data_IF_702800024589
#
_entry.id   IF_702800024589
#
_cell.length_a   1.000
_cell.length_b   1.000
_cell.length_c   1.000
_cell.angle_alpha   90.00
_cell.angle_beta   90.00
_cell.angle_gamma   90.00
#
_symmetry.space_group_name_H-M   'P 1'
#
loop_
_entity.id
_entity.type
_entity.pdbx_description
1 polymer ?
#
# COMPACT_ATOMS: atom_id res chain seq x y z
N UNK A 1 -14.14 4.62 6.30
CA UNK A 1 -15.42 4.22 5.61
C UNK A 1 -16.05 4.55 4.46
N UNK A 2 -16.20 5.92 4.86
CA UNK A 2 -16.80 6.58 3.32
C UNK A 2 -15.56 6.31 1.90
N UNK A 3 -14.15 6.16 2.14
CA UNK A 3 -13.76 5.76 1.17
C UNK A 3 -14.23 4.19 0.40
N UNK A 4 -14.63 3.50 1.19
CA UNK A 4 -14.29 1.99 0.50
C UNK A 4 -16.00 2.08 -0.14
N UNK A 5 -16.84 3.24 0.59
CA UNK A 5 -18.52 3.04 -0.23
C UNK A 5 -18.32 3.60 -1.45
N UNK A 6 -17.52 5.20 -1.44
CA UNK A 6 -16.97 5.59 -2.48
C UNK A 6 -16.87 4.35 -3.96
N UNK A 7 -15.25 3.91 -3.37
CA UNK A 7 -14.48 3.07 -4.15
C UNK A 7 -15.48 2.04 -4.53
N UNK A 8 -16.29 1.19 -4.03
CA UNK A 8 -17.56 0.60 -4.43
C UNK A 8 -18.25 0.86 -5.35
N UNK A 9 -18.87 2.10 -4.87
CA UNK A 9 -19.92 2.74 -6.00
C UNK A 9 -18.93 2.67 -7.30
N UNK A 10 -17.95 3.90 -7.49
CA UNK A 10 -17.01 3.80 -8.68
C UNK A 10 -16.76 2.63 -9.56
N UNK A 11 -16.96 1.46 -8.86
CA UNK A 11 -16.32 -0.02 -9.21
C UNK A 11 -17.57 -0.45 -9.94
N UNK A 12 -18.64 0.04 -9.28
CA UNK A 12 -20.33 -0.81 -10.29
C UNK A 12 -20.35 0.45 -11.50
N UNK A 13 -20.24 1.79 -10.97
CA UNK A 13 -20.18 2.41 -12.08
C UNK A 13 -18.98 2.78 -13.46
N UNK A 14 -18.05 1.44 -13.39
CA UNK A 14 -17.56 0.96 -14.05
C UNK A 14 -16.20 2.37 -13.74
N UNK A 15 -15.78 3.00 -13.18
CA UNK A 15 -15.09 4.27 -12.64
C UNK A 15 -13.89 3.32 -12.65
N UNK A 16 -12.78 4.36 -13.11
CA UNK A 16 -11.31 4.04 -13.02
C UNK A 16 -10.71 3.87 -10.97
N UNK A 17 -11.57 2.66 -10.70
CA UNK A 17 -10.70 2.89 -9.41
C UNK A 17 -9.44 3.04 -8.54
N UNK A 18 -8.51 2.11 -9.67
CA UNK A 18 -7.01 2.03 -9.68
C UNK A 18 -6.10 3.16 -9.22
N UNK A 19 -6.91 4.74 -9.59
CA UNK A 19 -6.07 5.81 -9.49
C UNK A 19 -6.92 6.58 -8.57
N UNK A 20 -8.01 6.17 -7.91
CA UNK A 20 -9.20 7.20 -6.93
C UNK A 20 -7.95 7.44 -5.71
N UNK A 21 -6.50 6.87 -5.40
CA UNK A 21 -5.83 7.63 -4.23
C UNK A 21 -5.16 8.93 -4.66
N UNK A 22 -5.52 9.30 -6.35
CA UNK A 22 -4.79 10.51 -6.31
C UNK A 22 -5.67 11.74 -6.13
N UNK A 23 -6.69 11.53 -5.87
CA UNK A 23 -7.59 12.71 -5.05
C UNK A 23 -7.12 12.53 -3.97
N UNK A 24 -6.77 11.71 -2.85
CA UNK A 24 -5.95 12.37 -2.01
C UNK A 24 -4.86 13.41 -1.85
N UNK A 25 -5.03 14.25 -0.96
CA UNK A 25 -4.45 15.46 -0.67
C UNK A 25 -2.88 15.55 -0.51
N UNK A 26 -2.76 14.43 0.01
CA UNK A 26 -1.49 13.94 0.46
C UNK A 26 -0.70 13.11 -0.42
N UNK A 27 -1.48 12.59 -1.53
CA UNK A 27 -0.65 12.48 -2.05
C UNK A 27 0.58 12.58 -3.54
N UNK A 28 0.65 14.06 -3.67
CA UNK A 28 1.36 14.34 -4.41
C UNK A 28 2.88 14.57 -3.57
N UNK A 29 2.67 15.00 -2.21
CA UNK A 29 3.80 14.98 -1.13
C UNK A 29 4.44 13.78 -0.99
N UNK A 30 3.64 12.28 -0.55
CA UNK A 30 3.95 11.15 -0.08
C UNK A 30 4.46 10.72 -1.87
N UNK A 31 3.92 10.92 -3.16
CA UNK A 31 4.47 10.24 -4.28
C UNK A 31 6.26 11.03 -3.98
N UNK A 32 6.48 12.24 -4.13
CA UNK A 32 7.54 13.22 -4.09
C UNK A 32 8.29 12.50 -3.71
N UNK A 33 8.39 12.20 -2.36
CA UNK A 33 9.21 11.55 -0.81
C UNK A 33 9.73 10.25 -1.06
N UNK A 34 8.55 9.71 -1.89
CA UNK A 34 8.71 7.96 -2.32
C UNK A 34 9.78 7.96 -3.28
N UNK A 35 9.89 9.13 -4.98
CA UNK A 35 10.62 9.08 -5.53
C UNK A 35 12.32 9.42 -5.03
N UNK A 36 12.19 10.41 -4.30
CA UNK A 36 13.52 10.58 -3.63
C UNK A 36 14.33 9.32 -2.83
N UNK A 37 13.37 9.06 -2.10
CA UNK A 37 13.94 7.63 -1.44
C UNK A 37 14.16 6.72 -2.49
N UNK A 38 13.51 6.31 -2.86
CA UNK A 38 13.93 5.25 -4.42
C UNK A 38 15.04 5.84 -5.03
N UNK A 39 15.44 6.80 -5.48
CA UNK A 39 16.56 7.12 -5.91
C UNK A 39 17.67 7.32 -4.66
N UNK A 40 17.67 7.11 -3.40
CA UNK A 40 18.64 6.99 -2.44
C UNK A 40 18.73 5.55 -2.72
N UNK A 41 18.14 4.77 -2.52
CA UNK A 41 18.04 3.20 -2.68
C UNK A 41 18.49 2.74 -3.75
N UNK A 42 18.20 3.14 -5.09
CA UNK A 42 19.00 2.82 -6.13
C UNK A 42 20.35 3.37 -6.03
N UNK A 43 21.04 4.48 -5.47
CA UNK A 43 22.31 5.08 -5.72
C UNK A 43 23.22 3.83 -4.41
N UNK A 44 22.08 3.33 -3.55
CA UNK A 44 22.95 2.92 -2.56
C UNK A 44 23.24 1.56 -3.12
N UNK A 45 21.81 0.99 -3.99
CA UNK A 45 22.43 -0.54 -4.71
C UNK A 45 23.70 -0.38 -5.75
N UNK A 46 23.35 0.60 -6.37
CA UNK A 46 24.57 0.89 -7.35
C UNK A 46 26.13 1.00 -6.82
N UNK A 47 25.83 2.06 -5.44
CA UNK A 47 27.71 1.97 -4.91
C UNK A 47 28.13 1.15 -4.32
N UNK A 48 26.89 0.63 -3.27
CA UNK A 48 27.28 0.07 -2.14
C UNK A 48 27.04 -1.97 -2.02
N UNK A 49 26.96 -2.14 -4.18
CA UNK A 49 26.22 -3.98 -4.23
C UNK A 49 27.21 -3.83 -4.97
N UNK A 50 27.61 -5.12 -5.11
CA UNK A 50 28.67 -5.79 -5.88
C UNK A 50 27.68 -6.87 -6.38
N UNK A 51 26.56 -6.51 -7.53
CA UNK A 51 25.60 -7.34 -8.29
C UNK A 51 25.72 -6.28 -9.66
N UNK A 52 25.33 -6.83 -10.81
CA UNK A 52 24.96 -6.25 -11.93
C UNK A 52 23.49 -5.66 -11.55
N UNK A 53 23.01 -5.62 -13.30
CA UNK A 53 22.03 -4.24 -13.16
C UNK A 53 20.42 -5.33 -12.67
N UNK A 54 20.16 -6.21 -12.47
CA UNK A 54 19.31 -7.19 -12.02
C UNK A 54 18.84 -6.88 -10.73
N UNK A 55 19.88 -6.40 -9.53
CA UNK A 55 19.38 -6.01 -8.17
C UNK A 55 18.44 -4.98 -8.57
N UNK A 56 18.51 -3.75 -9.09
CA UNK A 56 17.53 -3.58 -8.36
C UNK A 56 15.80 -3.84 -9.35
N UNK A 57 15.56 -4.55 -9.81
CA UNK A 57 14.24 -5.41 -9.92
C UNK A 57 14.44 -6.28 -9.17
N UNK A 58 14.86 -7.24 -8.41
CA UNK A 58 15.05 -8.06 -7.26
C UNK A 58 14.94 -7.13 -6.42
N UNK A 59 15.47 -6.08 -5.84
CA UNK A 59 15.13 -5.37 -4.32
C UNK A 59 14.01 -5.12 -4.38
N UNK A 60 13.77 -4.26 -5.49
CA UNK A 60 12.25 -3.58 -5.90
C UNK A 60 11.15 -4.75 -5.47
N UNK A 61 11.19 -5.88 -6.12
CA UNK A 61 10.39 -7.16 -6.52
C UNK A 61 10.44 -7.94 -4.55
N UNK A 62 11.58 -7.68 -3.65
CA UNK A 62 11.51 -8.12 -2.83
C UNK A 62 11.07 -7.05 -2.13
N UNK A 63 10.98 -5.36 -1.95
CA UNK A 63 10.09 -4.43 -0.74
C UNK A 63 8.06 -5.28 -1.34
N UNK A 64 8.18 -5.04 -2.64
CA UNK A 64 6.62 -5.40 -2.86
C UNK A 64 6.18 -6.91 -2.21
N UNK A 65 7.17 -7.92 -2.45
CA UNK A 65 6.85 -9.40 -1.50
C UNK A 65 6.55 -8.92 0.00
N UNK A 66 7.66 -8.18 0.54
CA UNK A 66 7.33 -8.31 1.78
C UNK A 66 6.04 -7.25 1.90
N UNK A 67 5.36 -5.96 1.90
CA UNK A 67 4.28 -5.31 1.89
C UNK A 67 3.39 -6.03 1.69
N UNK A 68 3.37 -6.52 0.23
CA UNK A 68 1.85 -7.12 -0.43
C UNK A 68 1.95 -8.78 -0.90
N UNK A 69 3.04 -9.31 -0.61
CA UNK A 69 3.24 -11.01 -0.95
C UNK A 69 2.93 -11.23 -2.31
N UNK A 70 2.86 -9.97 -2.97
CA UNK A 70 3.42 -10.20 -4.92
C UNK A 70 4.16 -9.33 -4.80
N UNK A 71 5.20 -9.75 -6.29
CA UNK A 71 5.94 -8.87 -7.18
C UNK A 71 5.44 -7.92 -7.49
N UNK A 72 6.06 -6.38 -8.36
CA UNK A 72 5.50 -5.32 -8.73
C UNK A 72 4.45 -5.57 -10.50
N UNK A 73 5.51 -7.01 -11.00
CA UNK A 73 4.91 -7.56 -12.05
C UNK A 73 3.14 -7.82 -11.83
N UNK A 74 2.80 -8.79 -11.18
CA UNK A 74 1.81 -9.37 -10.42
C UNK A 74 0.86 -8.79 -9.81
N UNK A 75 1.20 -7.34 -9.16
CA UNK A 75 0.39 -6.52 -8.85
C UNK A 75 -0.16 -6.00 -9.88
N UNK A 76 0.66 -5.54 -10.75
CA UNK A 76 0.17 -5.12 -12.05
C UNK A 76 -0.78 -5.76 -12.62
N UNK A 77 -0.46 -6.42 -13.16
CA UNK A 77 -1.82 -8.03 -13.75
C UNK A 77 -2.86 -7.94 -13.20
N UNK A 78 -2.68 -7.93 -11.73
CA UNK A 78 -3.90 -7.70 -10.49
C UNK A 78 -5.02 -6.40 -10.89
N UNK A 79 -4.26 -5.30 -11.19
CA UNK A 79 -4.59 -4.04 -10.85
C UNK A 79 -5.33 -3.76 -12.75
N UNK A 80 -4.92 -4.92 -14.13
CA UNK A 80 -5.15 -4.87 -14.93
C UNK A 80 -4.71 -3.43 -15.95
N UNK A 81 -3.30 -3.02 -15.51
CA UNK A 81 -2.41 -2.09 -16.05
C UNK A 81 -1.62 -2.18 -17.26
N UNK A 82 -1.49 -1.29 -17.93
CA UNK A 82 -1.30 -1.37 -19.00
C UNK A 82 0.31 -1.41 -18.67
N UNK A 83 1.49 -1.83 -20.06
CA UNK A 83 2.83 -1.90 -19.55
C UNK A 83 3.34 -0.48 -19.62
N UNK A 84 2.72 0.90 -19.25
CA UNK A 84 3.26 1.97 -19.62
C UNK A 84 2.84 2.44 -17.89
N UNK A 85 2.16 2.16 -17.33
CA UNK A 85 1.47 2.80 -15.79
C UNK A 85 2.08 2.48 -15.21
N UNK A 86 2.74 2.64 -13.68
CA UNK A 86 3.58 2.62 -12.64
C UNK A 86 2.38 2.18 -11.55
N UNK A 87 2.67 1.27 -11.06
CA UNK A 87 1.58 0.31 -10.21
C UNK A 87 1.81 1.47 -8.65
N UNK A 88 3.09 2.09 -8.54
CA UNK A 88 3.12 3.50 -7.64
C UNK A 88 1.46 4.11 -7.84
N UNK A 89 1.60 4.78 -8.87
CA UNK A 89 0.45 5.95 -9.22
C UNK A 89 -0.87 5.43 -8.49
N UNK A 90 -1.17 4.06 -8.30
CA UNK A 90 -2.20 3.48 -7.95
C UNK A 90 -1.90 3.26 -6.44
N UNK A 91 -1.13 4.08 -5.44
CA UNK A 91 -0.84 3.60 -4.34
C UNK A 91 -1.66 4.71 -3.26
N UNK A 92 -2.65 4.77 -2.05
CA UNK A 92 -2.61 5.53 -1.21
C UNK A 92 -1.12 6.03 -0.92
N UNK A 93 -1.72 7.21 -0.55
CA UNK A 93 -0.20 8.15 0.40
C UNK A 93 0.64 7.25 1.56
N UNK A 94 -0.60 6.42 2.27
CA UNK A 94 0.36 5.60 3.25
C UNK A 94 1.23 4.80 3.09
N UNK A 95 0.60 4.11 1.95
CA UNK A 95 1.87 2.86 1.12
C UNK A 95 2.72 3.09 1.05
N UNK A 96 2.67 4.40 0.09
CA UNK A 96 3.72 5.55 -0.64
C UNK A 96 5.15 5.35 0.38
N UNK A 97 4.51 6.16 1.42
CA UNK A 97 5.22 7.02 2.98
C UNK A 97 5.85 5.34 3.59
N UNK A 98 5.38 3.97 3.67
CA UNK A 98 5.72 2.78 4.33
C UNK A 98 6.51 2.36 2.80
N UNK A 99 6.61 2.51 1.90
CA UNK A 99 7.41 1.74 0.83
C UNK A 99 8.41 3.18 0.97
N UNK A 100 8.30 3.80 0.83
CA UNK A 100 9.89 4.81 0.86
C UNK A 100 10.51 4.82 2.57
N UNK A 101 9.87 4.46 3.49
CA UNK A 101 10.39 3.89 4.92
C UNK A 101 11.58 2.45 4.36
N UNK A 102 10.37 1.83 3.74
CA UNK A 102 11.78 0.51 3.69
C UNK A 102 12.89 1.18 2.50
N UNK A 103 12.88 1.69 1.98
CA UNK A 103 13.63 2.00 0.64
C UNK A 103 14.77 2.85 1.58
N UNK A 104 14.57 4.15 2.00
CA UNK A 104 15.58 4.66 3.18
C UNK A 104 16.06 4.25 4.40
N UNK A 105 15.09 2.99 5.02
CA UNK A 105 15.94 1.92 6.17
C UNK A 105 16.76 1.05 5.78
N UNK A 106 16.87 0.76 3.87
CA UNK A 106 17.21 -0.83 3.65
C UNK A 106 18.76 0.65 2.96
N UNK A 107 18.52 1.76 2.58
CA UNK A 107 19.47 2.20 1.87
C UNK A 107 21.06 2.59 3.16
N UNK A 108 20.57 3.29 4.37
CA UNK A 108 21.19 3.01 5.01
C UNK A 108 22.09 2.17 5.68
N UNK A 109 21.34 0.79 6.16
CA UNK A 109 21.85 0.03 6.37
C UNK A 109 23.05 -0.70 5.41
N UNK A 110 22.96 -0.87 4.23
CA UNK A 110 23.56 -1.24 2.86
C UNK A 110 24.68 -0.30 2.81
N UNK A 111 24.46 0.84 3.18
CA UNK A 111 25.80 1.64 3.36
C UNK A 111 26.40 1.61 4.28
N UNK A 112 25.85 1.24 6.06
CA UNK A 112 26.52 1.07 7.19
C UNK A 112 27.13 -0.23 6.87
N UNK A 113 26.68 -1.57 6.23
CA UNK A 113 27.30 -2.33 6.08
C UNK A 113 28.64 -2.25 5.03
N UNK A 114 28.57 -2.27 4.20
CA UNK A 114 29.28 -1.65 3.05
C UNK A 114 30.61 -1.17 3.60
N UNK A 115 30.65 -0.17 4.43
CA UNK A 115 31.77 0.51 5.10
C UNK A 115 31.69 0.02 6.50
N UNK A 116 31.43 -0.60 7.34
CA UNK A 116 32.02 -1.42 8.03
C UNK A 116 32.58 -2.68 7.49
N UNK A 117 32.68 -3.22 6.28
CA UNK A 117 33.07 -4.30 5.29
C UNK A 117 34.48 -3.54 5.05
N UNK A 118 34.44 -2.56 4.30
CA UNK A 118 35.27 -1.28 3.85
C UNK A 118 35.37 -2.41 2.14
N UNK A 119 34.41 -3.04 1.84
CA UNK A 119 34.35 -2.93 0.39
C UNK A 119 32.81 -3.40 0.20
N UNK A 120 32.09 -3.66 -1.15
CA UNK A 120 30.53 -3.51 -1.71
C UNK A 120 29.74 -4.53 -1.01
N UNK A 121 28.41 -4.74 -0.88
CA UNK A 121 27.87 -6.27 -0.48
C UNK A 121 27.57 -7.52 -1.65
N UNK A 122 28.30 -8.54 -1.43
CA UNK A 122 27.52 -9.27 -2.46
C UNK A 122 26.22 -10.29 -1.98
N UNK A 123 25.77 -10.52 -2.84
CA UNK A 123 24.24 -11.22 -2.94
C UNK A 123 23.90 -11.53 -2.06
N UNK A 124 24.43 -12.89 -0.87
CA UNK A 124 24.35 -13.04 0.24
C UNK A 124 23.73 -12.25 1.20
N UNK A 125 25.46 -11.37 1.51
CA UNK A 125 24.95 -10.34 2.20
C UNK A 125 23.89 -9.23 2.39
N UNK A 126 23.50 -9.18 1.73
CA UNK A 126 22.54 -8.15 0.90
C UNK A 126 21.07 -9.06 1.17
N UNK A 127 21.33 -10.05 1.02
CA UNK A 127 19.96 -10.85 0.71
C UNK A 127 19.46 -11.06 2.75
N UNK A 128 21.15 -11.16 3.21
CA UNK A 128 20.64 -11.61 5.02
C UNK A 128 20.76 -10.49 5.07
N UNK A 129 21.01 -9.28 4.99
CA UNK A 129 20.63 -7.73 5.62
C UNK A 129 18.68 -7.54 5.39
N UNK A 130 18.54 -7.77 3.96
CA UNK A 130 17.27 -7.69 3.80
C UNK A 130 16.30 -8.56 4.74
N UNK A 131 16.42 -9.87 4.69
CA UNK A 131 15.58 -10.36 6.05
C UNK A 131 15.81 -10.04 7.05
N UNK A 132 17.03 -9.83 8.02
CA UNK A 132 16.92 -9.17 9.33
C UNK A 132 16.46 -7.51 8.92
N UNK A 133 16.50 -7.01 8.04
CA UNK A 133 15.25 -5.82 8.17
C UNK A 133 14.03 -5.67 8.31
N UNK A 134 13.70 -6.80 7.30
CA UNK A 134 12.17 -6.92 6.98
C UNK A 134 11.95 -7.82 8.16
N UNK A 135 12.33 -8.46 9.14
CA UNK A 135 11.41 -9.45 10.22
C UNK A 135 11.83 -8.19 11.24
N UNK A 136 12.05 -7.48 11.16
CA UNK A 136 12.09 -6.12 12.36
C UNK A 136 10.21 -5.95 12.97
N UNK A 137 10.11 -5.78 14.13
CA UNK A 137 8.87 -5.61 14.69
C UNK A 137 8.32 -4.91 13.97
N UNK A 138 9.00 -3.69 14.01
CA UNK A 138 7.88 -2.21 13.94
C UNK A 138 7.28 -2.32 12.63
N UNK A 139 7.60 -3.40 11.05
CA UNK A 139 6.86 -3.30 10.24
C UNK A 139 5.39 -4.31 10.26
N UNK A 140 5.46 -4.83 11.20
CA UNK A 140 3.80 -5.86 11.16
C UNK A 140 3.01 -4.75 11.40
N UNK A 141 2.62 -4.04 12.55
CA UNK A 141 1.43 -3.39 11.82
C UNK A 141 1.21 -2.42 11.31
N UNK A 142 2.33 -1.92 10.82
CA UNK A 142 2.47 -0.98 9.49
C UNK A 142 1.80 -1.94 8.10
N UNK A 143 2.92 -2.68 7.65
CA UNK A 143 2.34 -4.39 6.39
C UNK A 143 0.76 -4.16 7.00
N UNK A 144 0.32 -4.79 8.13
CA UNK A 144 -0.88 -5.66 8.50
C UNK A 144 -2.01 -4.54 7.42
N UNK A 145 -1.77 -2.95 7.92
CA UNK A 145 -2.83 -1.92 7.91
C UNK A 145 -2.61 -1.63 6.80
N UNK A 146 -1.32 -1.41 5.65
CA UNK A 146 -1.39 -1.20 4.58
C UNK A 146 -1.86 -2.45 3.39
N UNK A 147 -1.90 -3.82 3.67
CA UNK A 147 -2.38 -4.69 3.31
C UNK A 147 -3.87 -4.82 3.19
N UNK A 148 -4.40 -4.02 4.17
CA UNK A 148 -5.72 -3.73 4.63
C UNK A 148 -6.22 -2.94 3.92
N UNK A 149 -6.27 -1.60 3.57
CA UNK A 149 -6.32 -0.65 2.57
C UNK A 149 -6.58 -1.25 1.41
N UNK A 150 -4.88 -1.78 1.35
CA UNK A 150 -5.30 -1.99 -0.58
C UNK A 150 -6.04 -3.17 -0.59
N UNK A 151 -6.62 -4.24 -0.16
CA UNK A 151 -7.60 -5.29 0.34
C UNK A 151 -8.75 -4.60 -0.30
N UNK A 152 -9.19 -3.96 0.24
CA UNK A 152 -10.62 -2.80 0.54
C UNK A 152 -10.51 -2.46 -0.78
N UNK A 153 -9.70 -2.16 -1.44
CA UNK A 153 -9.49 -1.40 -2.64
C UNK A 153 -10.05 -2.49 -3.93
N UNK A 154 -9.04 -3.51 -3.72
CA UNK A 154 -8.29 -4.68 -5.08
C UNK A 154 -9.36 -5.60 -4.73
N UNK A 155 -10.34 -5.72 -3.93
CA UNK A 155 -10.77 -6.91 -3.74
C UNK A 155 -11.89 -7.16 -4.99
N UNK A 156 -12.57 -6.23 -5.77
CA UNK A 156 -13.34 -6.06 -6.57
C UNK A 156 -12.36 -6.72 -8.25
N UNK A 157 -10.45 -6.48 -8.09
CA UNK A 157 -9.66 -5.72 -9.28
C UNK A 157 -9.21 -7.37 -9.29
N UNK A 158 -9.33 -8.12 -8.19
CA UNK A 158 -8.88 -9.46 -7.51
C UNK A 158 -9.67 -10.49 -8.14
N UNK A 159 -8.63 -11.19 -9.33
CA UNK A 159 -9.33 -12.74 -9.36
C UNK A 159 -8.90 -13.84 -8.81
N UNK A 160 -9.41 -14.92 -8.31
CA UNK A 160 -9.68 -16.08 -7.40
C UNK A 160 -8.38 -16.73 -8.00
N UNK A 161 -7.27 -16.49 -8.62
CA UNK A 161 -5.88 -16.67 -9.22
C UNK A 161 -5.36 -16.19 -7.93
N UNK A 162 -5.55 -15.19 -6.84
CA UNK A 162 -4.73 -14.89 -5.73
C UNK A 162 -4.26 -15.50 -4.37
N UNK A 163 -4.66 -16.96 -4.19
CA UNK A 163 -4.31 -17.15 -3.15
C UNK A 163 -3.59 -16.81 -1.84
N UNK A 164 -2.85 -16.15 -2.15
CA UNK A 164 -1.74 -15.83 -0.97
C UNK A 164 -2.63 -14.17 -0.66
N UNK A 165 -3.70 -13.64 -1.24
CA UNK A 165 -4.64 -13.05 -0.48
C UNK A 165 -5.95 -13.77 0.69
N UNK A 166 -5.69 -14.53 0.49
CA UNK A 166 -6.83 -15.33 1.64
C UNK A 166 -6.12 -14.85 2.96
N UNK A 167 -5.28 -14.66 3.01
CA UNK A 167 -4.77 -14.80 4.53
C UNK A 167 -4.93 -13.28 5.73
N UNK A 168 -5.07 -12.01 4.26
CA UNK A 168 -5.69 -10.92 4.67
C UNK A 168 -6.59 -10.42 4.36
N UNK A 169 -7.41 -11.48 3.10
CA UNK A 169 -8.86 -10.78 2.97
C UNK A 169 -9.35 -12.26 3.97
N UNK A 170 -9.92 -11.32 5.05
CA UNK A 170 -10.53 -12.29 6.10
C UNK A 170 -12.05 -11.91 5.69
N UNK A 171 -12.70 -12.66 4.93
CA UNK A 171 -14.12 -12.80 4.98
C UNK A 171 -15.10 -12.25 6.54
N UNK A 172 -15.26 -11.16 6.64
CA UNK A 172 -16.02 -11.02 8.06
C UNK A 172 -16.88 -12.12 8.68
N UNK A 173 -16.93 -12.79 9.65
CA UNK A 173 -18.15 -13.65 9.81
C UNK A 173 -19.42 -12.63 9.83
N UNK A 174 -20.50 -13.77 9.04
CA UNK A 174 -22.20 -12.96 9.19
C UNK A 174 -22.30 -11.96 10.08
N UNK A 175 -21.69 -12.49 11.68
CA UNK A 175 -22.42 -12.29 12.99
C UNK A 175 -21.50 -10.82 13.09
N UNK A 176 -20.20 -10.59 12.47
CA UNK A 176 -19.57 -9.40 12.56
C UNK A 176 -20.12 -8.70 12.02
N UNK A 177 -20.60 -9.01 10.45
CA UNK A 177 -20.78 -8.05 9.26
C UNK A 177 -22.60 -7.23 9.97
N UNK A 178 -22.71 -8.60 10.21
CA UNK A 178 -24.44 -7.96 10.63
C UNK A 178 -24.32 -7.13 11.89
N UNK A 179 -23.51 -7.11 12.92
CA UNK A 179 -23.16 -6.34 13.70
C UNK A 179 -22.43 -4.71 13.30
N UNK A 180 -21.68 -4.87 12.74
CA UNK A 180 -21.12 -3.46 11.74
C UNK A 180 -22.34 -2.98 11.49
N UNK A 181 -22.75 -3.76 10.46
CA UNK A 181 -24.52 -2.77 9.08
C UNK A 181 -25.07 -2.32 11.04
N UNK A 182 -25.50 -3.25 11.96
CA UNK A 182 -26.81 -2.27 12.96
C UNK A 182 -25.79 -1.16 13.53
N UNK A 183 -24.59 -1.19 14.06
CA UNK A 183 -23.58 -0.26 14.71
C UNK A 183 -24.03 1.02 13.63
N UNK A 184 -23.30 0.84 12.29
CA UNK A 184 -23.91 1.64 11.58
C UNK A 184 -25.18 2.45 11.81
N UNK A 185 -26.02 1.70 11.57
CA UNK A 185 -27.43 2.03 11.15
C UNK A 185 -27.82 2.74 12.47
N UNK A 186 -27.47 2.69 13.46
CA UNK A 186 -27.83 2.86 15.11
C UNK A 186 -27.12 4.31 14.72
N UNK A 187 -26.18 4.87 14.63
CA UNK A 187 -25.07 5.61 14.90
C UNK A 187 -25.34 6.41 13.40
N UNK A 188 -26.09 6.28 12.33
CA UNK A 188 -26.74 7.52 11.29
C UNK A 188 -27.83 7.55 11.97
N UNK A 189 -28.85 6.68 12.11
CA UNK A 189 -29.90 6.96 12.94
C UNK A 189 -29.76 7.85 13.88
N UNK A 190 -29.17 7.90 14.99
CA UNK A 190 -29.46 9.16 16.01
C UNK A 190 -28.18 10.29 15.50
N UNK A 191 -27.42 10.15 14.72
CA UNK A 191 -26.84 11.46 13.71
C UNK A 191 -27.72 12.03 13.20
N UNK A 192 -29.03 11.63 12.38
CA UNK A 192 -30.03 12.17 11.84
C UNK A 192 -31.08 12.85 12.75
N UNK A 193 -31.14 12.31 13.78
CA UNK A 193 -32.57 12.31 15.12
C UNK A 193 -31.83 14.02 15.58
N UNK A 194 -30.06 13.85 16.17
CA UNK A 194 -30.07 14.81 16.25
C UNK A 194 -29.43 15.97 15.74
N UNK A 195 -29.42 15.81 14.35
CA UNK A 195 -29.45 17.03 13.45
C UNK A 195 -30.67 17.31 12.33
N UNK A 196 -31.93 16.98 13.39
CA UNK A 196 -32.96 17.02 12.28
C UNK A 196 -32.96 18.46 12.19
N UNK A 197 -32.53 19.48 12.94
CA UNK A 197 -32.95 21.26 12.85
C UNK A 197 -32.05 21.70 11.72
N UNK A 198 -30.75 20.77 11.30
CA UNK A 198 -30.07 21.22 10.50
C UNK A 198 -30.39 20.78 9.20
N UNK A 199 -30.71 19.81 9.28
CA UNK A 199 -31.56 18.99 7.91
C UNK A 199 -33.03 20.08 7.75
N UNK A 200 -33.41 20.45 8.32
CA UNK A 200 -34.68 21.06 8.13
C UNK A 200 -34.34 22.57 7.52
N UNK A 201 -33.50 23.33 8.24
CA UNK A 201 -33.05 24.67 7.55
C UNK A 201 -32.53 24.48 6.36
N UNK A 202 -31.66 23.74 5.51
CA UNK A 202 -30.70 22.98 4.63
C UNK A 202 -32.45 22.76 3.75
N UNK A 203 -33.04 21.99 4.07
CA UNK A 203 -34.03 22.59 3.24
C UNK A 203 -35.30 23.34 2.89
N UNK A 204 -35.09 24.45 3.61
CA UNK A 204 -35.53 25.52 3.70
C UNK A 204 -35.11 26.79 2.70
N UNK A 205 -33.49 26.16 2.52
CA UNK A 205 -32.66 26.98 1.86
C UNK A 205 -32.22 27.23 0.33
N UNK A 206 -33.29 26.17 -0.25
CA UNK A 206 -33.51 25.73 -1.75
C UNK A 206 -35.05 26.44 -1.86
#
# INVERSE_FOLDING_TARGET
MLDIVIDFINQKAGGATKYINQRDSDFIGAFLHEENYRKEFTDALRDYVDMGNAKYGIYTDKIYQSIFREKAREYKQILKLSSKDRVRDTFYSEILTLIASYECGLSELIKQQSEELGRKLNNWELSDLFKAFESLPLWKPLIIQARTKMASRDMALRDAFHYQLEEYIKPLEKEEYERFLGAAGDELEKLMSENQDVLRRLKESE
#
